data_IF_166570787196
#
_entry.id   IF_166570787196
#
_cell.length_a   1.000
_cell.length_b   1.000
_cell.length_c   1.000
_cell.angle_alpha   90.00
_cell.angle_beta   90.00
_cell.angle_gamma   90.00
#
_symmetry.space_group_name_H-M   'P 1'
#
loop_
_entity.id
_entity.type
_entity.pdbx_description
1 polymer ?
#
# COMPACT_ATOMS: atom_id res chain seq x y z
N UNK A 1 -0.22 -1.32 1.11
CA UNK A 1 -0.08 -2.66 0.02
C UNK A 1 1.50 -2.54 -0.04
N UNK A 2 1.94 -4.14 -0.21
CA UNK A 2 3.50 -4.17 -0.32
C UNK A 2 3.70 -5.43 -0.17
N UNK A 3 5.24 -5.86 0.05
CA UNK A 3 6.16 -6.78 -0.62
C UNK A 3 5.39 -7.79 0.59
N UNK A 4 5.89 -9.02 -0.73
CA UNK A 4 5.47 -10.44 -0.11
C UNK A 4 6.26 -10.69 1.36
N UNK A 5 7.61 -10.31 1.30
CA UNK A 5 8.62 -10.06 2.27
C UNK A 5 8.67 -8.83 3.29
N UNK A 6 8.15 -9.33 4.50
CA UNK A 6 8.07 -8.00 5.15
C UNK A 6 9.74 -7.68 5.69
N UNK A 7 9.96 -6.28 5.77
CA UNK A 7 11.57 -5.73 6.36
C UNK A 7 10.59 -5.70 8.23
N UNK A 8 11.48 -5.45 9.28
CA UNK A 8 11.50 -4.78 10.68
C UNK A 8 10.85 -3.35 9.96
N UNK A 9 10.79 -2.70 9.01
CA UNK A 9 10.71 -1.15 8.92
C UNK A 9 9.47 -1.26 8.43
N UNK A 10 9.13 -1.96 7.63
CA UNK A 10 8.01 -2.35 6.48
C UNK A 10 6.40 -2.48 7.86
N UNK A 11 6.80 -3.15 8.59
CA UNK A 11 5.87 -4.06 9.61
C UNK A 11 5.61 -3.36 10.79
N UNK A 12 6.82 -2.25 11.51
CA UNK A 12 6.80 -0.99 12.37
C UNK A 12 6.05 -0.09 11.39
N UNK A 13 6.05 0.69 10.24
CA UNK A 13 5.14 1.47 9.59
C UNK A 13 3.95 0.95 9.44
N UNK A 14 3.16 -0.47 9.07
CA UNK A 14 1.93 -0.84 8.97
C UNK A 14 1.58 -0.72 10.27
N UNK A 15 2.18 -1.20 11.28
CA UNK A 15 1.24 -0.92 12.75
C UNK A 15 1.00 0.56 13.18
N UNK A 16 1.84 1.46 12.60
CA UNK A 16 1.96 2.95 13.22
C UNK A 16 0.71 3.05 12.48
N UNK A 17 0.57 2.57 11.22
CA UNK A 17 -0.55 3.20 10.24
C UNK A 17 -1.85 2.87 10.59
N UNK A 18 -1.77 1.42 11.00
CA UNK A 18 -3.14 0.88 11.44
C UNK A 18 -3.48 1.54 12.77
N UNK A 19 -2.68 1.47 13.28
CA UNK A 19 -2.97 1.88 14.85
C UNK A 19 -3.98 3.51 14.57
N UNK A 20 -3.25 4.40 13.58
CA UNK A 20 -3.52 5.65 13.58
C UNK A 20 -4.99 5.75 12.96
N UNK A 21 -5.32 4.60 11.81
CA UNK A 21 -6.15 4.65 11.70
C UNK A 21 -7.76 4.00 11.87
N UNK A 22 -7.13 3.22 13.06
CA UNK A 22 -8.31 2.50 13.71
C UNK A 22 -9.52 2.58 14.28
N UNK A 23 -9.71 4.42 14.76
CA UNK A 23 -10.60 4.83 15.23
C UNK A 23 -11.08 6.02 14.18
N UNK A 24 -10.98 5.65 12.92
CA UNK A 24 -11.47 6.75 12.08
C UNK A 24 -12.48 6.06 11.24
N UNK A 25 -13.31 6.50 10.53
CA UNK A 25 -14.67 6.69 9.76
C UNK A 25 -13.81 6.06 7.89
N UNK A 26 -12.86 4.98 8.15
CA UNK A 26 -11.94 4.67 7.24
C UNK A 26 -12.13 2.94 7.01
N UNK A 27 -12.36 2.70 5.57
CA UNK A 27 -12.56 1.25 5.76
C UNK A 27 -11.12 0.92 4.80
N UNK A 28 -10.22 -0.05 5.23
CA UNK A 28 -8.79 -0.67 5.13
C UNK A 28 -9.24 -1.81 4.34
N UNK A 29 -8.87 -1.52 3.15
CA UNK A 29 -8.86 -3.26 2.31
C UNK A 29 -7.86 -3.48 1.88
N UNK A 30 -7.67 -4.53 1.63
CA UNK A 30 -6.31 -4.90 0.85
C UNK A 30 -6.34 -6.92 0.43
N UNK A 31 -5.22 -7.20 -0.59
CA UNK A 31 -5.41 -8.32 -1.06
C UNK A 31 -4.63 -9.82 0.00
N UNK A 32 -5.59 -10.65 -0.08
CA UNK A 32 -4.53 -12.12 0.37
C UNK A 32 -3.72 -12.37 -0.44
N UNK A 33 -2.58 -11.54 0.12
CA UNK A 33 -0.92 -12.21 -0.04
C UNK A 33 -0.14 -12.28 1.29
N UNK A 34 1.52 -13.15 1.00
CA UNK A 34 2.14 -12.89 2.10
C UNK A 34 2.57 -11.58 2.35
N UNK A 35 3.50 -11.51 3.50
CA UNK A 35 4.29 -10.11 3.74
C UNK A 35 3.31 -8.94 4.61
N UNK A 36 3.77 -8.30 3.95
CA UNK A 36 3.04 -6.59 4.24
C UNK A 36 1.36 -7.08 4.32
N UNK A 37 1.04 -7.59 2.94
CA UNK A 37 -0.40 -7.90 3.20
C UNK A 37 -1.22 -8.69 3.85
N UNK A 38 0.14 -9.27 4.92
CA UNK A 38 -0.89 -10.84 5.99
C UNK A 38 -1.33 -9.82 6.88
N UNK A 39 0.03 -8.99 7.25
CA UNK A 39 0.11 -8.12 8.30
C UNK A 39 -0.91 -7.14 8.52
N UNK A 40 -1.75 -6.43 7.36
CA UNK A 40 -2.94 -5.64 7.48
C UNK A 40 -4.07 -6.56 7.54
N UNK A 41 -3.86 -7.70 7.01
CA UNK A 41 -5.15 -8.45 7.55
C UNK A 41 -4.93 -8.37 9.28
N UNK A 42 -3.86 -9.23 9.78
CA UNK A 42 -4.05 -9.33 11.25
C UNK A 42 -4.31 -8.31 11.87
N UNK A 43 -4.03 -7.06 11.76
CA UNK A 43 -4.51 -5.60 12.59
C UNK A 43 -5.87 -5.13 11.99
N UNK A 44 -6.37 -5.94 11.22
CA UNK A 44 -7.92 -5.65 11.18
C UNK A 44 -8.40 -5.06 9.74
N UNK A 45 -7.69 -5.75 8.82
CA UNK A 45 -8.10 -5.00 7.58
C UNK A 45 -10.06 -5.64 7.41
N UNK A 46 -10.46 -4.19 6.96
CA UNK A 46 -12.45 -4.80 7.33
C UNK A 46 -13.17 -5.80 5.37
N UNK A 47 -11.92 -5.00 4.18
CA UNK A 47 -12.47 -5.87 2.98
C UNK A 47 -11.03 -6.53 2.56
N UNK A 48 -11.06 -8.12 2.24
CA UNK A 48 -9.86 -8.26 1.76
C UNK A 48 -10.46 -9.16 0.24
N UNK A 49 -10.01 -8.74 -0.73
CA UNK A 49 -9.94 -9.33 -2.11
C UNK A 49 -8.83 -10.97 -2.16
N UNK A 50 -9.02 -11.52 -2.92
CA UNK A 50 -8.47 -12.84 -3.38
C UNK A 50 -9.21 -13.14 -4.26
N UNK A 51 -8.01 -14.39 -4.73
CA UNK A 51 -8.35 -15.12 -6.03
C UNK A 51 -7.39 -15.61 -6.97
N UNK A 52 -7.33 -16.16 -8.06
CA UNK A 52 -6.02 -16.53 -8.99
C UNK A 52 -5.35 -15.71 -9.41
N UNK A 53 -6.74 -14.80 -10.20
CA UNK A 53 -5.90 -13.85 -11.31
C UNK A 53 -5.54 -12.84 -10.80
N UNK A 54 -4.08 -12.40 -10.37
CA UNK A 54 -3.77 -10.57 -10.37
C UNK A 54 -4.20 -9.48 -10.70
N UNK A 55 -3.61 -9.98 -12.31
CA UNK A 55 -4.47 -8.65 -12.63
C UNK A 55 -6.14 -8.17 -12.61
N UNK A 56 -6.96 -9.04 -12.58
CA UNK A 56 -8.36 -8.91 -12.08
C UNK A 56 -8.76 -8.18 -10.63
N UNK A 57 -7.77 -8.73 -10.02
CA UNK A 57 -7.83 -8.54 -8.70
C UNK A 57 -7.31 -6.70 -8.38
N UNK A 58 -6.05 -6.83 -9.01
CA UNK A 58 -5.84 -5.25 -9.00
C UNK A 58 -7.07 -4.55 -9.67
N UNK A 59 -7.55 -5.09 -10.48
CA UNK A 59 -8.62 -3.53 -11.18
C UNK A 59 -9.52 -3.73 -10.22
N UNK A 60 -10.21 -4.67 -9.50
CA UNK A 60 -11.39 -4.90 -8.54
C UNK A 60 -10.86 -4.05 -7.18
N UNK A 61 -9.98 -3.84 -7.26
CA UNK A 61 -9.41 -3.16 -5.81
C UNK A 61 -9.31 -1.68 -6.17
N UNK A 62 -8.66 -1.24 -7.30
CA UNK A 62 -8.47 -0.20 -8.27
C UNK A 62 -10.06 0.73 -8.68
N UNK A 63 -10.83 -0.23 -8.57
CA UNK A 63 -12.77 0.22 -8.70
C UNK A 63 -12.61 0.12 -7.66
N UNK A 64 -12.69 -0.07 -6.61
CA UNK A 64 -13.11 0.02 -5.17
C UNK A 64 -12.70 1.02 -4.29
N UNK A 65 -11.48 0.96 -4.46
CA UNK A 65 -10.74 1.97 -3.02
C UNK A 65 -10.21 3.53 -3.75
N UNK A 66 -10.68 4.41 -2.77
CA UNK A 66 -10.47 6.01 -3.05
C UNK A 66 -8.82 6.17 -3.31
N UNK A 67 -7.89 5.28 -2.55
CA UNK A 67 -6.32 5.51 -2.57
C UNK A 67 -5.65 4.57 -2.06
N UNK A 68 -4.42 4.52 -2.64
CA UNK A 68 -4.14 3.39 -2.54
C UNK A 68 -2.12 3.84 -2.00
N UNK A 69 -2.01 2.74 -0.67
CA UNK A 69 -0.74 3.56 -0.03
C UNK A 69 -0.09 2.21 -0.07
N UNK A 70 1.25 2.30 -0.33
CA UNK A 70 2.06 1.14 -0.66
C UNK A 70 3.32 1.09 0.32
N UNK A 71 3.62 0.63 1.24
CA UNK A 71 4.74 0.69 2.12
C UNK A 71 5.99 0.20 1.63
N UNK A 72 5.99 -0.84 0.86
CA UNK A 72 7.51 -1.63 0.42
C UNK A 72 7.09 -2.52 -0.45
N UNK A 73 8.35 -2.79 -1.45
CA UNK A 73 7.79 -3.44 -2.50
C UNK A 73 9.58 -3.64 -3.23
N UNK A 74 9.82 -4.80 -3.72
CA UNK A 74 10.88 -4.88 -4.30
C UNK A 74 10.76 -4.62 -5.72
N UNK A 75 12.09 -4.88 -6.90
CA UNK A 75 11.69 -4.82 -7.81
C UNK A 75 11.03 -4.83 -8.88
N UNK A 76 10.96 -6.85 -8.67
CA UNK A 76 9.70 -7.15 -9.36
C UNK A 76 8.30 -7.08 -8.53
N UNK A 77 7.98 -6.38 -7.96
CA UNK A 77 6.77 -6.05 -6.99
C UNK A 77 5.75 -6.04 -7.47
N UNK A 78 4.57 -6.49 -7.90
CA UNK A 78 3.27 -6.51 -8.00
C UNK A 78 2.21 -5.15 -7.60
N UNK A 79 2.88 -4.60 -6.81
CA UNK A 79 2.57 -3.16 -6.22
C UNK A 79 2.85 -2.04 -7.32
N UNK A 80 3.54 -2.05 -8.17
CA UNK A 80 3.85 -1.64 -9.25
C UNK A 80 2.71 -1.35 -10.70
N UNK A 81 2.32 -2.99 -11.00
CA UNK A 81 0.86 -2.98 -11.26
C UNK A 81 0.02 -2.48 -10.66
N UNK A 82 -0.43 -2.42 -9.54
CA UNK A 82 -1.66 -2.18 -8.99
C UNK A 82 -1.42 -0.78 -8.53
N UNK A 83 -0.64 0.26 -8.67
CA UNK A 83 -0.22 1.34 -8.62
C UNK A 83 -0.97 2.27 -10.06
N UNK A 84 -0.18 1.48 -11.03
CA UNK A 84 -0.52 1.34 -12.42
C UNK A 84 -2.10 1.52 -12.96
N UNK A 85 -2.41 0.27 -12.01
CA UNK A 85 -4.20 0.48 -12.43
C UNK A 85 -4.57 1.81 -11.76
N UNK A 86 -4.24 2.34 -10.16
CA UNK A 86 -5.23 3.64 -9.90
C UNK A 86 -5.23 4.59 -10.23
N UNK A 87 -3.73 4.70 -10.62
CA UNK A 87 -3.31 5.89 -11.57
C UNK A 87 -4.24 6.52 -12.70
N UNK A 88 -4.53 5.48 -13.55
CA UNK A 88 -5.52 5.20 -14.73
C UNK A 88 -6.93 4.99 -14.65
N UNK A 89 -6.98 5.04 -13.47
CA UNK A 89 -8.50 5.83 -12.95
C UNK A 89 -8.25 7.27 -12.36
N UNK A 90 -7.05 7.92 -12.57
CA UNK A 90 -7.04 9.20 -11.25
C UNK A 90 -7.19 9.44 -10.87
N UNK A 91 -6.98 7.93 -9.72
CA UNK A 91 -6.80 8.03 -8.06
C UNK A 91 -5.29 8.18 -7.88
N UNK A 92 -5.54 8.92 -6.35
CA UNK A 92 -3.92 8.80 -5.75
C UNK A 92 -3.23 7.65 -5.34
N UNK A 93 -1.82 7.79 -5.49
CA UNK A 93 -0.85 6.74 -4.77
C UNK A 93 -0.20 7.25 -4.00
N UNK A 94 0.18 7.10 -2.92
CA UNK A 94 0.93 7.25 -1.46
C UNK A 94 1.95 6.03 -1.36
N UNK A 95 3.25 6.66 -1.24
CA UNK A 95 4.57 5.66 -0.90
C UNK A 95 5.48 6.42 0.14
N UNK A 96 5.57 5.20 1.23
CA UNK A 96 6.59 5.03 1.81
C UNK A 96 7.77 5.40 1.55
N UNK A 97 8.65 6.74 1.49
CA UNK A 97 9.95 6.19 1.07
C UNK A 97 10.60 5.52 1.92
N UNK A 98 12.13 4.81 1.76
CA UNK A 98 12.89 4.12 2.38
C UNK A 98 14.39 4.19 1.83
N UNK A 99 15.29 3.53 1.93
CA UNK A 99 16.54 3.94 2.09
C UNK A 99 16.70 3.13 1.08
N UNK A 100 17.89 4.14 0.21
CA UNK A 100 17.91 3.35 -1.45
C UNK A 100 18.99 1.82 -1.72
N UNK A 101 19.41 1.54 -0.42
CA UNK A 101 20.15 0.40 -0.54
C UNK A 101 19.05 -0.66 0.26
N UNK A 102 18.29 -0.50 0.55
CA UNK A 102 17.31 -1.38 0.98
C UNK A 102 16.30 -2.06 -0.43
N UNK A 103 16.57 -3.40 -1.27
CA UNK A 103 15.96 -4.00 -1.86
C UNK A 103 13.85 -3.28 -1.46
N UNK A 104 13.28 -3.71 -0.53
CA UNK A 104 12.36 -3.52 -0.29
C UNK A 104 11.51 -2.06 -0.34
N UNK A 105 12.55 -0.88 -0.65
CA UNK A 105 12.12 0.24 -0.45
C UNK A 105 12.33 0.77 -2.17
N UNK A 106 12.47 -0.04 -3.20
CA UNK A 106 13.12 0.03 -4.99
C UNK A 106 11.68 0.65 -5.31
N UNK A 107 10.61 -0.12 -5.10
CA UNK A 107 9.12 -0.05 -5.41
C UNK A 107 8.42 1.74 -5.32
N UNK A 108 8.59 2.21 -4.18
CA UNK A 108 8.01 2.85 -3.81
C UNK A 108 9.02 4.07 -3.97
N UNK A 109 10.26 4.12 -3.72
CA UNK A 109 11.18 5.12 -4.24
C UNK A 109 11.41 5.45 -5.80
N UNK A 110 10.83 3.93 -6.47
CA UNK A 110 10.65 4.45 -8.12
C UNK A 110 9.43 5.48 -8.55
N UNK A 111 8.04 4.71 -7.75
CA UNK A 111 7.02 5.38 -7.34
C UNK A 111 7.19 6.70 -7.15
N UNK A 112 7.75 7.29 -6.68
CA UNK A 112 7.85 8.45 -5.99
C UNK A 112 8.73 9.60 -6.92
N UNK A 113 9.24 8.65 -8.01
CA UNK A 113 10.62 9.61 -8.63
C UNK A 113 9.22 9.81 -10.13
N UNK A 114 8.48 8.90 -10.01
CA UNK A 114 7.38 8.81 -11.21
C UNK A 114 6.29 9.65 -11.10
N UNK A 115 6.26 10.31 -9.87
CA UNK A 115 5.00 11.07 -8.98
C UNK A 115 4.00 10.82 -8.40
N UNK A 116 4.18 9.42 -7.75
CA UNK A 116 3.61 9.66 -6.43
C UNK A 116 3.83 10.21 -5.60
N UNK A 117 3.13 9.96 -4.26
CA UNK A 117 3.17 11.11 -3.16
C UNK A 117 3.98 10.63 -2.16
N UNK A 118 5.38 11.41 -1.59
CA UNK A 118 5.62 10.40 -0.80
C UNK A 118 5.01 10.91 0.88
N UNK A 119 5.39 9.61 1.50
CA UNK A 119 4.46 9.94 3.29
C UNK A 119 6.07 10.65 3.91
N UNK A 120 5.85 11.97 4.69
CA UNK A 120 6.79 12.24 4.83
C UNK A 120 6.71 11.66 6.73
N UNK A 121 5.35 12.12 6.93
CA UNK A 121 4.43 11.74 8.16
C UNK A 121 3.11 11.13 7.93
N UNK A 122 3.14 9.93 8.78
CA UNK A 122 1.79 9.40 8.68
C UNK A 122 0.65 10.06 8.68
N UNK A 123 0.76 11.02 9.89
CA UNK A 123 -0.60 12.20 10.23
C UNK A 123 -1.09 13.10 8.49
N UNK A 124 -0.12 13.12 7.85
CA UNK A 124 -0.11 13.56 6.27
C UNK A 124 -1.40 13.10 5.74
N UNK A 125 -1.62 11.94 6.28
CA UNK A 125 -2.75 11.33 5.22
C UNK A 125 -4.19 11.25 6.40
N UNK A 126 -4.09 11.72 7.19
CA UNK A 126 -5.34 12.14 8.39
C UNK A 126 -6.40 13.13 7.01
N UNK A 127 -5.38 14.10 6.75
CA UNK A 127 -6.13 15.59 6.18
C UNK A 127 -6.33 14.81 4.65
N UNK A 128 -6.31 13.75 3.88
CA UNK A 128 -6.50 13.15 2.94
C UNK A 128 -7.65 11.99 2.92
N UNK A 129 -7.92 11.83 4.15
CA UNK A 129 -8.86 10.80 4.21
C UNK A 129 -10.13 11.11 5.25
N UNK A 130 -10.45 12.44 5.30
CA UNK A 130 -11.30 13.29 6.35
C UNK A 130 -12.68 13.12 5.59
#
# INVERSE_FOLDING_TARGET
MGSRFMSEYGKRVIGDLMNLLKNKKIEVVTIRVSGCNSEVIRLGAQKIFEGDNFQKINEEVADYADILVIVEGGRGSGTLMLASNFIDKGKNVYCVPGRITDEGSYATNWLIGEGAIPIIELENLTLVLQ
#
